data_IF_395272256118
#
_entry.id   IF_395272256118
#
_cell.length_a   1.000
_cell.length_b   1.000
_cell.length_c   1.000
_cell.angle_alpha   90.00
_cell.angle_beta   90.00
_cell.angle_gamma   90.00
#
_symmetry.space_group_name_H-M   'P 1'
#
loop_
_entity.id
_entity.type
_entity.pdbx_description
1 polymer ?
#
# COMPACT_ATOMS: atom_id res chain seq x y z
N UNK A 1 5.52 -1.35 -5.39
CA UNK A 1 5.16 0.02 -5.24
C UNK A 1 3.53 0.49 -6.11
N UNK A 2 4.06 0.22 -7.99
CA UNK A 2 2.58 0.91 -8.26
C UNK A 2 1.54 0.09 -8.18
N UNK A 3 1.71 -0.87 -7.48
CA UNK A 3 0.56 -1.96 -6.59
C UNK A 3 -0.41 -0.85 -5.54
N UNK A 4 0.43 -0.47 -5.19
CA UNK A 4 -0.41 0.21 -3.39
C UNK A 4 -1.00 1.83 -4.43
N UNK A 5 -0.53 2.18 -5.38
CA UNK A 5 -1.24 3.33 -6.08
C UNK A 5 -2.60 2.61 -6.72
N UNK A 6 -2.16 1.74 -7.44
CA UNK A 6 -3.68 1.13 -8.15
C UNK A 6 -4.77 0.69 -7.05
N UNK A 7 -4.30 0.34 -6.12
CA UNK A 7 -5.36 0.13 -4.96
C UNK A 7 -6.28 1.67 -4.76
N UNK A 8 -5.28 2.51 -4.24
CA UNK A 8 -5.32 3.99 -3.60
C UNK A 8 -6.47 4.29 -4.57
N UNK A 9 -6.21 4.24 -5.91
CA UNK A 9 -7.24 4.67 -6.89
C UNK A 9 -8.48 4.11 -7.07
N UNK A 10 -8.10 2.80 -7.21
CA UNK A 10 -9.47 1.95 -7.41
C UNK A 10 -10.81 2.02 -6.33
N UNK A 11 -10.08 2.09 -5.58
CA UNK A 11 -11.05 2.48 -4.10
C UNK A 11 -11.43 4.03 -3.93
N UNK A 12 -10.65 4.97 -4.74
CA UNK A 12 -11.01 6.35 -4.69
C UNK A 12 -10.77 6.61 -3.01
N UNK A 13 -9.59 6.09 -2.59
CA UNK A 13 -9.17 6.60 -1.00
C UNK A 13 -9.08 7.99 -0.88
N UNK A 14 -9.46 8.40 -0.16
CA UNK A 14 -8.69 9.73 0.44
C UNK A 14 -7.02 9.58 0.28
N UNK A 15 -6.46 10.31 -0.10
CA UNK A 15 -5.16 10.69 -0.35
C UNK A 15 -4.68 11.92 0.29
N UNK A 16 -4.36 11.79 1.44
CA UNK A 16 -3.65 12.64 1.95
C UNK A 16 -1.87 12.82 1.65
N UNK A 17 -1.19 14.67 1.66
CA UNK A 17 -0.06 14.01 1.34
C UNK A 17 0.74 14.18 2.75
N UNK A 18 1.48 12.58 2.82
CA UNK A 18 2.52 12.68 3.57
C UNK A 18 3.84 12.63 3.29
N UNK A 19 4.50 13.18 3.88
CA UNK A 19 6.12 12.81 3.94
C UNK A 19 6.92 11.69 4.19
N UNK A 20 6.18 11.13 5.08
CA UNK A 20 7.23 9.66 5.72
C UNK A 20 5.70 8.98 6.17
N UNK A 21 6.09 7.43 6.30
CA UNK A 21 5.33 6.71 6.47
C UNK A 21 5.62 5.94 7.92
N UNK A 22 5.51 4.97 8.23
CA UNK A 22 5.83 4.21 9.94
C UNK A 22 6.42 3.56 9.58
N UNK A 23 6.89 3.17 8.33
CA UNK A 23 7.78 1.77 8.13
C UNK A 23 9.52 2.26 8.35
N UNK A 24 9.64 1.29 8.82
CA UNK A 24 11.40 1.34 9.15
C UNK A 24 12.31 1.72 7.64
N UNK A 25 11.89 0.96 6.35
CA UNK A 25 12.53 1.66 5.21
C UNK A 25 11.84 2.35 4.38
N UNK A 26 11.41 3.42 5.17
CA UNK A 26 10.47 4.64 4.72
C UNK A 26 11.59 5.45 3.69
N UNK A 27 12.74 5.66 4.23
CA UNK A 27 13.37 5.98 2.90
C UNK A 27 13.81 5.24 1.72
N UNK A 28 13.49 4.32 1.90
CA UNK A 28 13.23 3.76 0.74
C UNK A 28 12.08 3.55 -0.75
N UNK A 29 11.48 4.22 0.60
CA UNK A 29 9.45 4.48 -0.62
C UNK A 29 9.79 5.96 -1.38
N UNK A 30 9.56 5.94 -2.62
CA UNK A 30 9.60 7.16 -3.43
C UNK A 30 8.98 8.06 -2.81
N UNK A 31 9.33 9.47 -2.76
CA UNK A 31 8.29 10.81 -2.18
C UNK A 31 6.80 10.33 -2.49
N UNK A 32 6.65 10.06 -4.17
CA UNK A 32 5.10 10.05 -4.78
C UNK A 32 4.25 8.64 -4.02
N UNK A 33 4.94 7.93 -3.84
CA UNK A 33 4.45 6.51 -3.70
C UNK A 33 3.99 6.41 -1.63
N UNK A 34 4.29 7.33 -0.99
CA UNK A 34 4.61 7.31 0.13
C UNK A 34 2.65 7.97 0.68
N UNK A 35 2.02 8.53 0.13
CA UNK A 35 0.63 8.65 0.50
C UNK A 35 -0.40 7.80 -0.44
N UNK A 36 0.21 6.77 -0.67
CA UNK A 36 -0.91 5.76 -1.52
C UNK A 36 -0.72 4.45 -0.56
N UNK A 37 0.48 4.37 -0.60
CA UNK A 37 1.15 3.26 0.91
C UNK A 37 0.55 4.14 2.18
N UNK A 38 0.48 5.07 2.70
CA UNK A 38 -0.29 5.41 3.89
C UNK A 38 -1.47 5.12 4.16
N UNK A 39 -2.09 5.29 2.98
CA UNK A 39 -4.03 5.15 2.86
C UNK A 39 -4.06 3.60 2.66
N UNK A 40 -3.38 2.94 2.25
CA UNK A 40 -3.79 1.30 1.60
C UNK A 40 -3.66 1.48 3.62
N UNK A 41 -2.39 1.32 3.96
CA UNK A 41 -2.26 0.42 5.28
C UNK A 41 -3.37 1.14 6.17
N UNK A 42 -3.76 2.78 6.64
CA UNK A 42 -4.92 2.59 7.54
C UNK A 42 -6.25 2.06 6.92
N UNK A 43 -6.74 1.81 5.73
CA UNK A 43 -7.62 0.72 5.19
C UNK A 43 -7.32 -0.63 5.37
N UNK A 44 -6.36 -0.59 6.08
CA UNK A 44 -5.61 -2.16 5.94
C UNK A 44 -5.65 -3.26 5.09
N UNK A 45 -5.70 -2.35 3.51
CA UNK A 45 -5.58 -3.38 2.89
C UNK A 45 -3.91 -3.39 2.39
N UNK A 46 -2.63 -2.84 2.84
CA UNK A 46 -1.64 -3.23 2.82
C UNK A 46 -1.45 -2.90 4.16
N UNK A 47 -0.29 -4.31 4.57
CA UNK A 47 0.75 -4.20 5.67
C UNK A 47 2.13 -4.60 5.33
N UNK A 48 2.73 -4.11 6.48
CA UNK A 48 4.32 -3.83 6.46
C UNK A 48 4.08 -5.62 6.73
N UNK A 49 5.67 -6.16 6.40
CA UNK A 49 6.31 -7.80 6.54
C UNK A 49 6.92 -7.71 8.39
N UNK A 50 7.76 -8.39 8.07
CA UNK A 50 8.78 -8.49 9.25
C UNK A 50 9.79 -7.43 9.22
N UNK A 51 9.76 -7.56 10.34
CA UNK A 51 10.74 -5.98 11.12
C UNK A 51 10.18 -4.31 10.99
N UNK A 52 9.11 -4.20 10.56
CA UNK A 52 8.12 -3.27 10.12
C UNK A 52 8.59 -2.41 8.84
N UNK A 53 8.56 -3.57 8.20
CA UNK A 53 9.44 -2.94 6.41
C UNK A 53 8.45 -3.09 5.66
N UNK A 54 8.41 -2.18 4.33
CA UNK A 54 7.27 -1.94 3.59
C UNK A 54 7.77 -2.78 2.37
N UNK A 55 9.02 -2.53 2.16
CA UNK A 55 9.74 -3.46 0.71
C UNK A 55 9.71 -3.07 -0.27
N UNK A 56 9.85 -1.64 -0.59
CA UNK A 56 9.37 -0.77 -2.15
C UNK A 56 10.01 -1.28 -2.87
N UNK A 57 11.80 -2.21 -3.26
CA UNK A 57 12.38 -2.44 -3.56
C UNK A 57 12.18 -4.09 -4.22
N UNK A 58 11.08 -4.84 -3.46
CA UNK A 58 10.42 -6.01 -4.06
C UNK A 58 9.86 -6.25 -4.61
N UNK A 59 9.97 -7.37 -5.66
CA UNK A 59 8.92 -7.64 -6.90
C UNK A 59 7.56 -8.15 -6.03
N UNK A 60 6.29 -7.69 -6.16
CA UNK A 60 5.38 -8.16 -5.97
C UNK A 60 4.86 -9.72 -6.30
N UNK A 61 4.78 -10.19 -5.66
CA UNK A 61 4.81 -12.12 -5.73
C UNK A 61 3.31 -11.67 -6.05
N UNK A 62 2.79 -13.50 -6.72
CA UNK A 62 1.22 -13.39 -7.45
C UNK A 62 0.79 -13.55 -6.16
N UNK A 63 1.01 -14.21 -4.73
CA UNK A 63 -0.10 -14.26 -3.62
C UNK A 63 -0.26 -12.88 -2.96
N UNK A 64 0.08 -11.99 -3.40
CA UNK A 64 0.63 -10.60 -2.71
C UNK A 64 -0.14 -9.93 -3.73
N UNK A 65 -0.51 -9.93 -4.92
CA UNK A 65 -1.60 -9.36 -5.96
C UNK A 65 -2.49 -10.21 -6.09
N UNK A 66 -2.88 -11.52 -5.74
CA UNK A 66 -4.43 -11.92 -5.46
C UNK A 66 -4.76 -11.28 -4.21
N UNK A 67 -3.82 -11.37 -3.52
CA UNK A 67 -4.65 -10.94 -1.60
C UNK A 67 -4.90 -9.14 -1.78
N UNK A 68 -4.24 -8.52 -2.79
CA UNK A 68 -4.66 -7.08 -3.41
C UNK A 68 -6.08 -6.99 -3.73
N UNK A 69 -5.92 -8.08 -4.65
CA UNK A 69 -7.57 -7.99 -6.07
C UNK A 69 -8.70 -8.34 -4.88
N UNK A 70 -8.64 -9.67 -3.79
CA UNK A 70 -9.55 -10.03 -2.88
C UNK A 70 -9.91 -8.80 -1.81
N UNK A 71 -8.66 -7.94 -1.44
CA UNK A 71 -9.07 -6.77 -0.58
C UNK A 71 -9.65 -5.75 -1.56
N UNK A 72 -9.75 -5.30 -2.40
CA UNK A 72 -10.34 -4.42 -3.29
C UNK A 72 -12.07 -5.33 -3.44
N UNK A 73 -11.92 -6.59 -3.93
CA UNK A 73 -13.27 -6.93 -3.98
C UNK A 73 -14.13 -6.81 -2.96
N UNK A 74 -13.60 -7.03 -1.42
CA UNK A 74 -13.97 -6.46 -0.27
C UNK A 74 -14.16 -5.50 -0.40
N UNK A 75 -13.54 -4.64 -0.44
CA UNK A 75 -14.25 -2.92 0.14
C UNK A 75 -15.15 -2.90 -0.90
N UNK A 76 -15.60 -2.94 -2.33
CA UNK A 76 -16.21 -2.52 -3.05
C UNK A 76 -17.22 -3.27 -2.84
N UNK A 77 -17.71 -4.62 -2.17
CA UNK A 77 -18.81 -5.13 -1.48
C UNK A 77 -19.93 -4.52 -0.19
N UNK A 78 -19.15 -3.91 0.47
CA UNK A 78 -19.28 -3.31 1.33
C UNK A 78 -20.12 -2.10 1.01
#
# INVERSE_FOLDING_TARGET
MEVAALIARALKLKIEATGSTAFSDDFDIPAWAKPYVQADVQQGLLQGRDNNRFMPNENTTRAEAATIILSVKKAIRQ
#
